data_IF_177170258893
#
_entry.id   IF_177170258893
#
_cell.length_a   1.000
_cell.length_b   1.000
_cell.length_c   1.000
_cell.angle_alpha   90.00
_cell.angle_beta   90.00
_cell.angle_gamma   90.00
#
_symmetry.space_group_name_H-M   'P 1'
#
loop_
_entity.id
_entity.type
_entity.pdbx_description
1 polymer ?
#
# COMPACT_ATOMS: atom_id res chain seq x y z
N UNK A 1 -44.99 45.15 -27.60
CA UNK A 1 -45.35 45.93 -26.82
C UNK A 1 -44.43 46.27 -25.41
N UNK A 2 -43.73 47.10 -24.87
CA UNK A 2 -43.37 47.15 -23.65
C UNK A 2 -41.37 46.77 -23.72
N UNK A 3 -40.71 47.53 -23.96
CA UNK A 3 -39.98 48.94 -23.46
C UNK A 3 -39.15 48.47 -22.31
N UNK A 4 -37.96 48.55 -22.82
CA UNK A 4 -37.00 48.94 -21.96
C UNK A 4 -36.91 49.51 -20.64
N UNK A 5 -36.84 49.07 -19.48
CA UNK A 5 -36.92 49.85 -18.03
C UNK A 5 -35.36 50.89 -17.90
N UNK A 6 -35.30 51.43 -17.68
CA UNK A 6 -34.04 52.17 -17.31
C UNK A 6 -33.29 52.13 -16.30
N UNK A 7 -32.52 52.49 -15.98
CA UNK A 7 -31.07 52.11 -14.61
C UNK A 7 -31.71 53.36 -13.30
N UNK A 8 -31.45 53.47 -12.00
CA UNK A 8 -31.70 54.32 -11.33
C UNK A 8 -30.68 55.12 -11.14
N UNK A 9 -31.07 56.30 -11.60
CA UNK A 9 -29.87 57.42 -11.23
C UNK A 9 -29.23 57.19 -9.98
N UNK A 10 -27.80 56.89 -9.39
CA UNK A 10 -27.48 57.11 -8.15
C UNK A 10 -27.17 58.46 -7.72
N UNK A 11 -27.76 59.59 -6.84
CA UNK A 11 -27.56 60.51 -6.14
C UNK A 11 -26.30 60.55 -5.74
N UNK A 12 -25.69 62.12 -6.50
CA UNK A 12 -24.69 62.43 -5.98
C UNK A 12 -24.60 62.76 -4.63
N UNK A 13 -23.31 61.78 -4.01
CA UNK A 13 -23.35 61.97 -2.46
C UNK A 13 -21.89 63.23 -2.91
N UNK A 14 -22.42 64.40 -1.99
CA UNK A 14 -21.04 65.64 -1.91
C UNK A 14 -20.17 65.07 -1.13
N UNK A 15 -18.75 64.89 -1.20
CA UNK A 15 -17.95 64.65 -0.39
C UNK A 15 -17.72 65.36 0.73
N UNK A 16 -17.45 65.34 1.94
CA UNK A 16 -17.13 66.66 2.89
C UNK A 16 -15.60 66.79 2.49
N UNK A 17 -15.18 67.82 2.27
CA UNK A 17 -13.76 68.33 2.24
C UNK A 17 -13.47 68.35 3.52
N UNK A 18 -13.01 67.33 4.30
CA UNK A 18 -12.20 67.59 5.71
C UNK A 18 -10.88 68.17 5.77
N UNK A 19 -10.75 69.35 5.83
CA UNK A 19 -9.41 70.21 5.72
C UNK A 19 -8.62 69.99 6.61
N UNK A 20 -8.13 69.23 6.54
CA UNK A 20 -6.83 68.30 7.61
C UNK A 20 -5.72 69.05 8.02
N UNK A 21 -5.33 70.85 7.93
CA UNK A 21 -4.46 71.70 8.21
C UNK A 21 -5.05 72.10 9.37
N UNK A 22 -6.45 72.23 9.99
CA UNK A 22 -6.84 72.37 11.40
C UNK A 22 -7.42 71.60 12.15
N UNK A 23 -6.68 69.97 12.23
CA UNK A 23 -6.93 69.24 13.59
C UNK A 23 -5.74 69.70 14.56
N UNK A 24 -5.93 69.60 15.68
CA UNK A 24 -5.14 69.41 16.63
C UNK A 24 -4.15 68.22 16.56
N UNK A 25 -3.02 68.59 17.07
CA UNK A 25 -2.09 67.25 16.63
C UNK A 25 -2.27 65.91 17.33
N UNK A 26 -2.88 66.05 18.44
CA UNK A 26 -3.38 64.49 18.90
C UNK A 26 -4.16 63.90 18.12
N UNK A 27 -4.96 64.48 16.74
CA UNK A 27 -6.45 63.57 16.44
C UNK A 27 -5.60 63.15 15.11
N UNK A 28 -4.33 63.80 14.44
CA UNK A 28 -3.55 63.17 13.51
C UNK A 28 -2.68 61.95 13.62
N UNK A 29 -2.76 62.22 15.10
CA UNK A 29 -2.57 60.87 15.43
C UNK A 29 -3.07 59.82 15.64
N UNK A 30 -4.32 59.67 16.35
CA UNK A 30 -5.39 58.64 16.01
C UNK A 30 -5.62 58.39 14.87
N UNK A 31 -5.60 58.77 13.73
CA UNK A 31 -6.05 59.06 12.20
C UNK A 31 -4.95 57.70 11.85
N UNK A 32 -3.33 58.02 12.22
CA UNK A 32 -2.40 57.42 11.51
C UNK A 32 -2.75 55.74 12.41
N UNK A 33 -2.74 55.98 14.02
CA UNK A 33 -3.00 54.85 14.05
C UNK A 33 -3.90 53.89 14.16
N UNK A 34 -4.95 54.54 13.78
CA UNK A 34 -6.22 53.68 13.03
C UNK A 34 -6.45 53.44 11.58
N UNK A 35 -5.69 54.17 10.91
CA UNK A 35 -5.23 53.62 9.87
C UNK A 35 -4.27 52.50 9.56
N UNK A 36 -3.19 52.53 10.37
CA UNK A 36 -2.42 51.56 10.55
C UNK A 36 -2.58 50.09 11.24
N UNK A 37 -3.73 50.39 11.99
CA UNK A 37 -4.46 48.94 12.50
C UNK A 37 -5.39 48.36 11.11
N UNK A 38 -5.99 48.89 10.40
CA UNK A 38 -6.80 49.13 9.24
C UNK A 38 -6.15 48.29 8.31
N UNK A 39 -4.88 48.46 8.30
CA UNK A 39 -4.06 47.67 7.23
C UNK A 39 -3.20 46.61 7.78
N UNK A 40 -3.39 46.47 8.55
CA UNK A 40 -2.95 45.16 9.73
C UNK A 40 -3.88 44.35 9.41
N UNK A 41 -5.21 44.54 10.17
CA UNK A 41 -6.51 44.04 10.13
C UNK A 41 -6.51 43.30 8.62
N UNK A 42 -6.56 44.16 7.65
CA UNK A 42 -7.00 43.76 5.99
C UNK A 42 -5.36 42.99 5.41
N UNK A 43 -4.40 42.87 5.89
CA UNK A 43 -3.23 42.45 6.07
C UNK A 43 -3.44 40.75 6.28
N UNK A 44 -3.85 40.78 7.38
CA UNK A 44 -4.28 39.43 8.28
C UNK A 44 -5.53 38.31 7.37
N UNK A 45 -6.29 39.02 6.95
CA UNK A 45 -7.27 38.52 6.42
C UNK A 45 -7.13 38.13 4.65
N UNK A 46 -6.45 39.07 4.60
CA UNK A 46 -5.63 38.50 3.23
C UNK A 46 -5.17 37.34 3.20
N UNK A 47 -3.56 36.99 4.30
CA UNK A 47 -2.99 35.94 4.52
C UNK A 47 -3.49 35.01 5.29
N UNK A 48 -4.76 35.07 5.78
CA UNK A 48 -5.67 33.97 6.06
C UNK A 48 -6.31 33.29 4.83
N UNK A 49 -6.98 34.13 4.24
CA UNK A 49 -7.62 33.68 2.54
C UNK A 49 -6.70 32.89 1.70
N UNK A 50 -4.85 33.51 1.72
CA UNK A 50 -4.33 32.88 1.23
C UNK A 50 -3.51 31.48 1.57
N UNK A 51 -3.81 31.74 3.10
CA UNK A 51 -3.66 30.27 3.77
C UNK A 51 -5.05 28.87 3.41
N UNK A 52 -6.09 29.47 3.55
CA UNK A 52 -7.13 28.91 3.05
C UNK A 52 -7.13 28.04 1.47
N UNK A 53 -6.38 29.18 0.40
CA UNK A 53 -6.36 28.82 -0.73
C UNK A 53 -5.61 27.58 -0.95
N UNK A 54 -4.27 28.08 0.27
CA UNK A 54 -3.49 27.09 -0.28
C UNK A 54 -3.42 25.73 0.71
N UNK A 55 -4.53 25.88 1.27
CA UNK A 55 -4.73 24.30 2.31
C UNK A 55 -5.59 23.99 1.02
N UNK A 56 -6.74 24.34 0.38
CA UNK A 56 -8.07 23.66 -0.31
C UNK A 56 -7.44 23.43 -1.48
N UNK A 57 -5.89 23.61 -2.38
CA UNK A 57 -5.30 23.87 -3.71
C UNK A 57 -4.36 22.92 -3.28
N UNK A 58 -3.83 21.71 -2.14
CA UNK A 58 -3.58 20.78 -1.92
C UNK A 58 -4.21 19.67 -2.26
N UNK A 59 -3.53 18.65 -3.58
CA UNK A 59 -4.23 17.65 -3.60
C UNK A 59 -4.60 16.89 -3.06
N UNK A 60 -5.91 16.93 -2.88
CA UNK A 60 -6.62 16.09 -1.99
C UNK A 60 -6.40 14.36 -1.81
N UNK A 61 -5.84 14.27 -0.53
CA UNK A 61 -4.66 12.69 -0.80
C UNK A 61 -6.31 11.95 -0.31
N UNK A 62 -6.10 10.95 -1.37
CA UNK A 62 -7.33 10.36 -1.33
C UNK A 62 -7.69 9.03 -0.68
N UNK A 63 -8.15 8.78 0.39
CA UNK A 63 -8.00 7.46 0.80
C UNK A 63 -8.22 5.65 -0.25
N UNK A 64 -7.54 5.13 0.06
CA UNK A 64 -7.54 3.83 -0.98
C UNK A 64 -8.25 2.59 -0.57
N UNK A 65 -9.50 2.14 -0.98
CA UNK A 65 -10.35 1.43 -0.58
C UNK A 65 -9.47 0.10 -0.85
N UNK A 66 -9.53 -0.79 -0.56
CA UNK A 66 -8.86 -2.20 -0.14
C UNK A 66 -9.46 -3.15 0.15
N UNK A 67 -10.90 -2.72 0.36
CA UNK A 67 -11.67 -4.11 0.78
C UNK A 67 -11.96 -5.01 0.18
N UNK A 68 -11.73 -6.33 0.05
CA UNK A 68 -11.61 -7.85 -0.79
C UNK A 68 -13.08 -8.04 -1.81
N UNK A 69 -14.02 -7.56 -0.33
CA UNK A 69 -15.47 -8.20 -1.00
C UNK A 69 -16.14 -6.66 -2.26
N UNK A 70 -15.53 -5.91 -1.65
CA UNK A 70 -15.98 -4.25 -2.65
C UNK A 70 -15.18 -4.41 -3.93
N UNK A 71 -13.80 -4.71 -4.17
CA UNK A 71 -13.07 -4.51 -4.93
C UNK A 71 -13.64 -5.79 -6.39
N UNK A 72 -13.75 -6.94 -5.60
CA UNK A 72 -14.76 -7.96 -6.69
C UNK A 72 -15.73 -6.78 -7.19
N UNK A 73 -16.49 -6.09 -6.99
CA UNK A 73 -17.58 -5.74 -7.33
C UNK A 73 -18.31 -4.51 -7.08
N UNK A 74 -17.32 -3.27 -7.16
CA UNK A 74 -17.35 -1.90 -6.45
C UNK A 74 -18.54 -1.25 -6.53
N UNK A 75 -20.00 -1.44 -7.15
CA UNK A 75 -21.26 -1.25 -7.80
C UNK A 75 -22.00 -1.96 -6.60
N UNK A 76 -21.69 -3.19 -6.06
CA UNK A 76 -22.76 -4.12 -4.96
C UNK A 76 -23.63 -3.25 -4.31
N UNK A 77 -24.69 -4.12 -3.83
CA UNK A 77 -24.97 -3.65 -2.53
C UNK A 77 -24.14 -3.64 -1.43
N UNK A 78 -24.04 -2.21 -0.51
CA UNK A 78 -23.52 -2.87 0.74
C UNK A 78 -24.40 -3.01 1.43
N UNK A 79 -24.69 -4.05 2.78
CA UNK A 79 -24.71 -4.28 4.17
C UNK A 79 -25.22 -3.48 4.79
N UNK A 80 -26.28 -3.24 5.44
CA UNK A 80 -26.08 -1.83 6.68
C UNK A 80 -24.90 -2.80 7.78
N UNK A 81 -24.08 -1.96 8.28
CA UNK A 81 -22.98 -2.52 9.55
C UNK A 81 -21.81 -3.39 8.99
N UNK A 82 -21.95 -3.86 7.92
CA UNK A 82 -20.69 -3.88 6.74
C UNK A 82 -19.60 -3.45 7.54
N UNK A 83 -18.24 -4.50 7.69
CA UNK A 83 -17.44 -3.79 7.34
C UNK A 83 -16.75 -3.03 6.02
N UNK A 84 -16.36 -1.86 5.79
CA UNK A 84 -15.77 -1.64 4.78
C UNK A 84 -13.70 -0.92 4.72
N UNK A 85 -13.35 -1.57 4.42
CA UNK A 85 -11.57 -1.43 4.23
C UNK A 85 -11.30 0.01 3.47
N UNK A 86 -10.53 0.69 4.19
CA UNK A 86 -9.84 1.77 3.68
C UNK A 86 -8.08 1.75 3.94
N UNK A 87 -7.17 2.37 3.25
CA UNK A 87 -5.73 2.56 3.24
C UNK A 87 -5.47 4.17 3.19
N UNK A 88 -4.82 4.75 4.20
CA UNK A 88 -4.54 5.63 4.27
C UNK A 88 -3.34 6.35 5.07
N UNK A 89 -2.71 7.46 4.92
CA UNK A 89 -1.66 7.84 5.66
C UNK A 89 -2.55 8.67 6.98
N UNK A 90 -3.78 9.18 6.53
CA UNK A 90 -4.38 9.97 7.34
C UNK A 90 -5.96 9.55 7.58
N UNK A 91 -6.37 9.90 8.64
CA UNK A 91 -8.28 9.32 9.11
C UNK A 91 -9.04 10.18 8.43
N UNK A 92 -9.63 9.43 7.73
CA UNK A 92 -10.87 10.31 6.79
C UNK A 92 -12.19 9.62 7.39
N UNK A 93 -13.45 10.59 7.27
CA UNK A 93 -14.58 10.68 8.04
C UNK A 93 -15.38 9.70 6.59
N UNK A 94 -16.30 8.98 6.41
CA UNK A 94 -17.27 8.74 5.62
C UNK A 94 -18.46 8.92 6.41
N UNK A 95 -19.54 9.41 5.87
CA UNK A 95 -20.85 9.46 6.38
C UNK A 95 -21.62 8.73 5.25
N UNK A 96 -21.25 7.11 5.87
CA UNK A 96 -21.97 5.59 5.47
C UNK A 96 -22.62 4.99 6.40
N UNK A 97 -23.59 4.33 6.14
CA UNK A 97 -24.49 3.10 6.87
C UNK A 97 -23.54 2.00 7.06
N UNK A 98 -21.92 2.01 7.08
CA UNK A 98 -21.44 0.76 7.11
C UNK A 98 -20.36 1.26 8.28
N UNK A 99 -19.54 0.55 8.59
CA UNK A 99 -18.41 0.34 9.48
C UNK A 99 -16.95 0.46 8.70
N UNK A 100 -16.40 1.66 8.89
CA UNK A 100 -15.34 2.08 8.31
C UNK A 100 -14.25 1.49 9.00
N UNK A 101 -12.74 0.83 8.40
CA UNK A 101 -12.32 -0.13 8.94
C UNK A 101 -10.86 0.87 8.43
N UNK A 102 -9.87 1.12 8.89
CA UNK A 102 -8.77 2.25 8.40
C UNK A 102 -7.51 0.79 8.36
N UNK A 103 -6.76 0.99 7.41
CA UNK A 103 -5.08 0.76 7.75
C UNK A 103 -4.42 1.93 7.15
N UNK A 104 -3.85 2.28 8.38
CA UNK A 104 -2.25 3.27 7.89
C UNK A 104 -1.36 2.36 7.02
N UNK A 105 -1.22 3.70 6.19
CA UNK A 105 -0.11 3.51 4.75
C UNK A 105 0.69 3.59 5.15
N UNK A 106 2.23 2.88 5.31
CA UNK A 106 3.50 3.22 4.45
C UNK A 106 4.17 3.30 3.68
N UNK A 107 4.43 4.56 2.92
CA UNK A 107 5.03 4.79 1.61
C UNK A 107 6.58 4.87 1.38
N UNK A 108 7.38 4.08 2.45
CA UNK A 108 8.59 4.24 2.67
C UNK A 108 9.11 4.09 0.50
N UNK A 109 9.61 5.30 0.10
CA UNK A 109 10.58 5.33 -0.90
C UNK A 109 11.38 4.14 -0.95
N UNK A 110 11.98 3.43 -0.26
CA UNK A 110 13.22 2.44 0.06
C UNK A 110 12.48 1.24 -0.20
N UNK A 111 11.01 1.47 0.31
CA UNK A 111 11.15 -0.33 -0.20
C UNK A 111 10.01 -0.31 -1.33
N UNK A 112 10.44 -1.97 -2.25
CA UNK A 112 9.07 -2.14 -3.81
C UNK A 112 8.06 -2.49 -2.94
N UNK A 113 7.42 -2.30 -2.07
CA UNK A 113 6.34 -2.44 -1.26
C UNK A 113 5.80 -1.68 -0.66
N UNK A 114 4.43 -1.31 0.05
CA UNK A 114 3.56 -0.73 0.76
C UNK A 114 3.36 -1.19 2.02
N UNK A 115 3.03 -0.94 3.42
CA UNK A 115 3.27 -1.98 4.59
C UNK A 115 1.61 -0.87 5.20
N UNK A 116 0.97 -2.15 5.26
CA UNK A 116 -0.41 -1.81 6.04
C UNK A 116 -0.64 -2.36 7.26
N UNK A 117 -1.29 -1.24 7.81
CA UNK A 117 -1.26 -1.94 9.64
C UNK A 117 -2.98 -1.52 9.81
N UNK A 118 -3.39 -2.25 10.81
CA UNK A 118 -4.52 -1.91 11.53
C UNK A 118 -4.49 -3.11 12.51
N UNK A 119 -4.56 -2.84 13.73
CA UNK A 119 -5.02 -3.35 15.26
C UNK A 119 -3.81 -4.87 15.29
N UNK A 120 -2.29 -4.09 14.94
CA UNK A 120 -1.40 -4.99 15.06
C UNK A 120 -1.17 -6.23 14.17
N UNK A 121 -1.88 -6.16 13.12
CA UNK A 121 -1.83 -6.63 11.96
C UNK A 121 -0.95 -6.08 10.69
N UNK A 122 -0.25 -6.46 10.24
CA UNK A 122 0.82 -5.59 8.96
C UNK A 122 0.43 -6.41 7.84
N UNK A 123 0.44 -5.37 6.98
CA UNK A 123 0.65 -6.47 4.88
C UNK A 123 1.26 -5.93 4.47
N UNK A 124 2.28 -6.39 3.59
CA UNK A 124 3.17 -5.78 2.99
C UNK A 124 2.30 -6.24 1.18
N UNK A 125 2.55 -5.32 0.52
CA UNK A 125 1.72 -5.52 -1.04
C UNK A 125 2.50 -4.59 -1.59
N UNK A 126 3.02 -4.79 -2.94
CA UNK A 126 4.01 -4.73 -3.80
C UNK A 126 3.38 -3.49 -4.62
N UNK A 127 4.09 -2.55 -4.17
CA UNK A 127 3.96 -0.94 -4.80
C UNK A 127 2.61 -1.17 -6.17
N UNK A 128 1.76 -0.30 -6.32
CA UNK A 128 0.70 -1.02 -7.49
C UNK A 128 0.04 0.65 -7.32
N UNK A 129 -0.11 1.02 -9.11
CA UNK A 129 -0.90 2.27 -9.13
C UNK A 129 -2.33 2.04 -8.66
N UNK A 130 -3.07 3.03 -8.91
CA UNK A 130 -4.21 3.73 -8.44
C UNK A 130 -4.58 4.34 -9.58
N UNK A 131 -6.37 4.37 -9.13
CA UNK A 131 -6.95 5.47 -10.24
C UNK A 131 -8.34 5.86 -9.70
N UNK A 132 -8.69 7.17 -9.53
CA UNK A 132 -9.66 7.35 -8.69
C UNK A 132 -11.37 6.91 -9.48
N UNK A 133 -11.67 6.56 -8.53
CA UNK A 133 -13.52 6.06 -8.71
C UNK A 133 -14.36 6.49 -7.83
N UNK A 134 -15.68 6.83 -7.88
CA UNK A 134 -16.71 6.97 -7.37
C UNK A 134 -16.97 5.82 -6.71
N UNK A 135 -17.16 5.96 -5.28
CA UNK A 135 -17.67 4.45 -3.89
C UNK A 135 -18.83 5.39 -3.26
N UNK A 136 -20.05 5.26 -3.89
CA UNK A 136 -21.50 5.64 -3.02
C UNK A 136 -21.21 7.22 -3.08
N UNK A 137 -21.37 8.23 -3.53
CA UNK A 137 -20.79 9.67 -3.74
C UNK A 137 -19.65 10.19 -3.21
N UNK A 138 -18.48 9.02 -2.46
CA UNK A 138 -17.69 9.56 -2.31
C UNK A 138 -16.37 9.06 -3.46
N UNK A 139 -15.26 10.51 -3.51
CA UNK A 139 -14.10 9.98 -4.31
C UNK A 139 -12.99 8.96 -3.50
N UNK A 140 -12.35 8.31 -4.36
CA UNK A 140 -12.04 7.34 -3.47
C UNK A 140 -10.81 6.83 -4.56
N UNK A 141 -9.89 5.80 -4.19
CA UNK A 141 -8.75 5.67 -5.13
C UNK A 141 -8.84 4.20 -5.31
N UNK A 142 -9.06 3.70 -6.09
CA UNK A 142 -8.81 1.98 -6.18
C UNK A 142 -7.63 1.77 -6.83
N UNK A 143 -6.97 0.40 -7.13
CA UNK A 143 -6.42 -0.64 -7.71
C UNK A 143 -6.32 -0.59 -9.16
N UNK A 144 -5.58 -0.10 -9.72
CA UNK A 144 -5.94 0.15 -11.50
C UNK A 144 -6.10 -1.51 -11.73
N UNK A 145 -5.39 -2.80 -10.86
CA UNK A 145 -5.65 -3.66 -11.33
C UNK A 145 -6.02 -4.65 -9.67
N UNK A 146 -7.45 -4.74 -9.38
CA UNK A 146 -7.87 -4.88 -8.48
C UNK A 146 -8.02 -6.86 -8.09
N UNK A 147 -7.57 -7.58 -9.18
CA UNK A 147 -7.60 -8.84 -9.11
C UNK A 147 -6.24 -9.36 -8.57
N UNK A 148 -4.81 -8.76 -9.49
CA UNK A 148 -3.50 -8.45 -9.03
C UNK A 148 -3.79 -7.81 -7.43
N UNK A 149 -4.01 -6.68 -7.30
CA UNK A 149 -4.19 -6.18 -5.98
C UNK A 149 -4.83 -7.30 -4.48
N UNK A 150 -5.92 -8.02 -4.94
CA UNK A 150 -6.86 -8.74 -4.20
C UNK A 150 -5.50 -10.49 -4.49
N UNK A 151 -5.05 -11.06 -4.98
CA UNK A 151 -3.83 -12.04 -5.07
C UNK A 151 -3.05 -11.57 -4.13
N UNK A 152 -2.20 -10.32 -4.19
CA UNK A 152 -1.17 -9.91 -3.00
C UNK A 152 -1.73 -9.96 -1.73
N UNK A 153 -2.86 -9.19 -1.74
CA UNK A 153 -3.42 -8.86 -0.72
C UNK A 153 -3.67 -9.97 0.00
N UNK A 154 -4.19 -10.87 -0.11
CA UNK A 154 -4.78 -12.23 0.45
C UNK A 154 -3.29 -12.81 1.26
N UNK A 155 -2.36 -12.82 0.51
CA UNK A 155 -1.07 -13.79 0.40
C UNK A 155 0.59 -12.61 1.72
N UNK A 156 0.00 -11.32 1.78
CA UNK A 156 1.06 -10.37 1.94
C UNK A 156 1.07 -10.22 3.36
N UNK A 157 0.56 -11.21 4.10
CA UNK A 157 0.60 -10.86 5.66
C UNK A 157 2.40 -10.78 5.81
N UNK A 158 2.69 -9.92 6.36
CA UNK A 158 3.79 -9.67 7.21
C UNK A 158 4.34 -9.87 8.21
N UNK A 159 5.00 -11.19 8.08
CA UNK A 159 5.66 -12.03 9.43
C UNK A 159 6.43 -11.43 10.17
N UNK A 160 6.13 -10.76 11.26
CA UNK A 160 7.12 -9.69 12.11
C UNK A 160 8.51 -11.04 12.56
N UNK A 161 9.53 -10.55 12.19
CA UNK A 161 10.73 -10.92 13.03
C UNK A 161 11.05 -10.91 14.36
N UNK A 162 11.68 -11.80 15.52
CA UNK A 162 11.92 -11.53 16.78
C UNK A 162 12.94 -10.91 17.30
N UNK A 163 13.84 -10.60 15.97
CA UNK A 163 15.05 -10.02 16.51
C UNK A 163 16.15 -10.42 17.71
N UNK A 164 16.32 -11.79 17.93
CA UNK A 164 16.89 -12.68 18.98
C UNK A 164 18.13 -12.05 18.77
N UNK A 165 19.33 -11.97 19.43
CA UNK A 165 20.82 -12.12 19.14
C UNK A 165 21.38 -13.18 19.47
N UNK A 166 21.60 -14.12 18.65
CA UNK A 166 22.56 -15.41 18.81
C UNK A 166 23.81 -15.44 19.14
N UNK A 167 24.21 -16.38 20.25
CA UNK A 167 25.66 -16.36 20.86
C UNK A 167 25.93 -17.44 19.56
N UNK A 168 27.45 -16.47 19.32
CA UNK A 168 28.08 -17.39 18.27
C UNK A 168 29.62 -17.29 18.00
N UNK A 169 30.27 -18.25 17.98
CA UNK A 169 31.97 -18.10 17.77
C UNK A 169 32.21 -17.33 16.38
N UNK A 170 31.67 -17.18 15.58
CA UNK A 170 31.85 -16.20 14.40
C UNK A 170 30.29 -15.64 14.06
N UNK A 171 30.05 -14.32 13.43
CA UNK A 171 29.65 -13.39 12.73
C UNK A 171 30.17 -13.16 11.38
N UNK A 172 30.79 -14.15 10.93
CA UNK A 172 30.97 -14.03 9.10
C UNK A 172 30.34 -14.53 8.21
N UNK A 173 29.87 -13.53 7.50
CA UNK A 173 28.23 -14.03 6.41
C UNK A 173 28.94 -14.43 5.71
N UNK A 174 28.29 -15.60 5.15
CA UNK A 174 28.68 -16.35 3.63
C UNK A 174 27.62 -15.68 2.90
N UNK A 175 26.50 -15.40 3.32
CA UNK A 175 25.48 -15.04 2.38
C UNK A 175 25.53 -13.27 2.33
N UNK A 176 26.04 -12.26 1.54
CA UNK A 176 25.90 -10.60 1.85
C UNK A 176 24.21 -10.27 2.07
N UNK A 177 24.24 -9.55 3.27
CA UNK A 177 22.58 -9.06 2.95
C UNK A 177 21.89 -8.14 2.07
N UNK A 178 22.43 -7.69 0.99
CA UNK A 178 22.35 -6.88 -0.22
C UNK A 178 21.54 -8.31 -1.30
N UNK A 179 22.07 -9.54 -0.64
CA UNK A 179 21.40 -10.82 -1.49
C UNK A 179 20.12 -10.69 -1.56
N UNK A 180 19.44 -10.03 -0.48
CA UNK A 180 18.05 -9.81 -0.69
C UNK A 180 17.32 -9.12 -1.57
N UNK A 181 18.01 -8.57 -2.66
CA UNK A 181 17.45 -7.72 -3.57
C UNK A 181 17.40 -8.44 -4.77
N UNK A 182 18.91 -9.96 -4.61
CA UNK A 182 18.08 -11.14 -5.61
C UNK A 182 16.84 -12.15 -5.18
N UNK A 183 16.77 -12.11 -4.06
CA UNK A 183 15.21 -12.51 -3.92
C UNK A 183 13.96 -12.19 -4.14
N UNK A 184 14.63 -10.60 -3.32
CA UNK A 184 13.09 -9.91 -4.25
C UNK A 184 13.17 -9.65 -5.82
N UNK A 185 14.01 -10.33 -6.59
CA UNK A 185 13.96 -10.27 -8.05
C UNK A 185 13.33 -11.57 -8.42
N UNK A 186 13.41 -12.82 -7.56
CA UNK A 186 13.15 -14.07 -7.86
C UNK A 186 12.02 -14.03 -7.58
N UNK A 187 11.32 -13.50 -6.56
CA UNK A 187 10.00 -13.54 -5.74
C UNK A 187 9.00 -12.77 -7.20
N UNK A 188 9.79 -11.71 -7.79
CA UNK A 188 8.69 -10.94 -8.82
C UNK A 188 8.24 -11.76 -10.26
N UNK A 189 9.84 -12.53 -10.31
CA UNK A 189 9.76 -13.64 -12.07
C UNK A 189 8.54 -14.51 -11.18
N UNK A 190 8.85 -15.17 -10.08
CA UNK A 190 7.81 -16.04 -9.74
C UNK A 190 6.08 -15.86 -9.97
N UNK A 191 5.67 -14.66 -9.57
CA UNK A 191 4.53 -13.82 -9.27
C UNK A 191 4.35 -13.14 -10.89
N UNK A 192 5.11 -12.97 -11.55
CA UNK A 192 4.24 -12.68 -12.62
C UNK A 192 3.92 -13.98 -13.43
N UNK A 193 4.23 -15.03 -13.32
CA UNK A 193 3.34 -16.83 -13.41
C UNK A 193 2.54 -16.62 -12.86
N UNK A 194 2.01 -16.24 -11.54
CA UNK A 194 1.26 -16.15 -10.78
C UNK A 194 1.95 -17.35 -9.43
N UNK A 195 2.70 -17.17 -9.35
CA UNK A 195 3.05 -18.26 -8.13
C UNK A 195 3.68 -17.38 -7.05
N UNK A 196 3.18 -17.92 -5.96
CA UNK A 196 3.70 -17.47 -4.51
C UNK A 196 5.01 -18.27 -4.20
N UNK A 197 6.09 -17.51 -3.79
CA UNK A 197 7.29 -18.22 -3.74
C UNK A 197 7.37 -17.81 -2.58
N UNK A 198 7.20 -18.53 -1.29
CA UNK A 198 7.05 -18.26 0.47
C UNK A 198 8.93 -18.38 0.94
N UNK A 199 9.34 -17.65 2.21
CA UNK A 199 10.37 -18.46 2.52
C UNK A 199 10.32 -19.55 3.23
N UNK A 200 10.86 -20.61 3.20
CA UNK A 200 11.66 -21.79 3.78
C UNK A 200 12.46 -22.29 4.26
N UNK A 201 12.65 -23.38 5.39
CA UNK A 201 13.53 -24.01 5.79
C UNK A 201 14.62 -23.14 6.75
N UNK A 202 15.75 -23.02 6.57
CA UNK A 202 16.72 -22.06 7.30
C UNK A 202 16.70 -20.64 6.99
N UNK A 203 16.16 -20.33 5.63
CA UNK A 203 15.88 -18.88 5.46
C UNK A 203 14.51 -18.15 5.87
N UNK A 204 13.49 -18.60 6.05
CA UNK A 204 12.48 -18.53 6.86
C UNK A 204 12.88 -18.15 8.46
N UNK A 205 13.99 -19.32 9.06
CA UNK A 205 14.29 -19.66 10.68
C UNK A 205 14.78 -18.33 10.83
N UNK A 206 16.20 -17.92 9.67
CA UNK A 206 16.90 -16.55 9.97
C UNK A 206 15.96 -15.33 9.46
N UNK A 207 14.77 -15.19 8.95
CA UNK A 207 13.98 -14.16 8.74
C UNK A 207 13.48 -14.08 10.53
N UNK A 208 12.45 -15.38 11.12
CA UNK A 208 11.73 -15.13 11.78
C UNK A 208 12.60 -15.09 12.93
N UNK A 209 13.65 -15.37 13.12
CA UNK A 209 14.73 -15.56 14.80
C UNK A 209 15.30 -13.87 15.10
N UNK A 210 16.64 -13.89 13.75
CA UNK A 210 17.11 -12.62 13.53
C UNK A 210 16.89 -11.25 12.59
N UNK A 211 15.85 -11.37 12.20
CA UNK A 211 15.77 -10.60 10.80
C UNK A 211 16.32 -10.22 9.50
N UNK A 212 17.33 -11.75 9.57
CA UNK A 212 18.31 -11.24 8.53
C UNK A 212 18.72 -13.26 8.11
N UNK A 213 19.82 -13.47 7.15
CA UNK A 213 19.99 -14.99 7.18
C UNK A 213 21.13 -15.43 8.51
N UNK A 214 20.60 -16.30 9.15
CA UNK A 214 21.98 -17.03 9.24
C UNK A 214 22.84 -16.94 8.78
N UNK A 215 24.24 -16.54 9.72
CA UNK A 215 25.59 -15.84 8.99
C UNK A 215 26.27 -17.04 8.40
N UNK A 216 26.27 -18.26 8.75
CA UNK A 216 26.69 -19.59 7.96
C UNK A 216 26.16 -20.65 7.43
N UNK A 217 24.80 -19.79 6.93
CA UNK A 217 24.19 -20.54 5.88
C UNK A 217 24.82 -19.94 4.22
N UNK A 218 24.74 -21.46 3.76
CA UNK A 218 25.20 -21.42 2.29
C UNK A 218 24.49 -20.68 0.55
N UNK A 219 23.09 -21.65 1.68
CA UNK A 219 22.11 -21.54 0.62
C UNK A 219 20.55 -20.34 0.86
N UNK A 220 19.76 -20.33 -0.29
CA UNK A 220 18.55 -19.54 0.51
C UNK A 220 17.32 -21.04 0.29
N UNK A 221 16.28 -20.93 0.77
CA UNK A 221 15.35 -21.53 0.70
C UNK A 221 13.55 -21.17 0.82
N UNK A 222 13.29 -21.40 -0.75
CA UNK A 222 11.65 -21.18 -0.77
C UNK A 222 11.18 -22.53 -0.74
N UNK A 223 9.29 -21.94 -0.71
CA UNK A 223 8.64 -22.98 -1.33
C UNK A 223 7.80 -22.18 -1.76
N UNK A 224 6.92 -23.33 -2.65
CA UNK A 224 5.87 -23.48 -3.94
C UNK A 224 4.79 -24.37 -3.46
N UNK A 225 3.38 -23.72 -3.42
CA UNK A 225 2.62 -24.73 -3.34
C UNK A 225 2.58 -25.75 -4.69
N UNK A 226 2.49 -26.64 -5.36
CA UNK A 226 2.50 -27.55 -5.78
C UNK A 226 1.03 -27.03 -6.94
N UNK A 227 -0.25 -26.58 -6.65
CA UNK A 227 -1.18 -26.15 -7.01
C UNK A 227 -0.77 -25.39 -7.52
N UNK A 228 0.15 -24.07 -7.69
CA UNK A 228 0.33 -23.44 -8.12
C UNK A 228 1.67 -23.53 -8.99
N UNK A 229 2.28 -24.44 -8.99
CA UNK A 229 2.88 -24.97 -10.19
C UNK A 229 2.85 -24.96 -11.62
N UNK A 230 4.08 -24.02 -12.37
CA UNK A 230 4.20 -23.60 -13.56
C UNK A 230 5.43 -24.39 -14.59
N UNK A 231 5.19 -25.19 -15.84
CA UNK A 231 6.06 -25.69 -16.27
C UNK A 231 6.87 -24.65 -17.48
N UNK A 232 5.78 -23.37 -17.57
CA UNK A 232 6.51 -22.05 -18.64
C UNK A 232 7.29 -21.59 -17.23
N UNK A 233 6.98 -20.64 -16.19
CA UNK A 233 7.86 -20.77 -15.06
C UNK A 233 9.21 -21.52 -15.17
N UNK A 234 9.35 -22.82 -14.96
CA UNK A 234 10.44 -23.83 -15.17
C UNK A 234 10.89 -23.72 -16.36
N UNK A 235 10.13 -23.50 -17.47
CA UNK A 235 10.88 -23.30 -19.00
C UNK A 235 11.61 -21.80 -19.04
N UNK A 236 11.05 -20.82 -18.68
CA UNK A 236 12.00 -19.54 -18.26
C UNK A 236 13.45 -19.33 -17.72
N UNK A 237 12.80 -20.15 -16.07
CA UNK A 237 14.33 -20.58 -15.53
C UNK A 237 15.33 -20.94 -16.05
N UNK A 238 14.69 -22.25 -16.43
CA UNK A 238 16.07 -23.09 -17.08
C UNK A 238 16.87 -22.21 -18.10
N UNK A 239 16.35 -21.46 -18.87
CA UNK A 239 16.70 -20.99 -20.06
C UNK A 239 17.21 -19.56 -19.41
N UNK A 240 16.96 -19.07 -18.03
CA UNK A 240 17.38 -17.52 -17.71
C UNK A 240 18.80 -17.59 -17.17
N UNK A 241 19.67 -16.59 -18.22
CA UNK A 241 20.78 -15.99 -17.83
C UNK A 241 20.91 -15.34 -16.58
N UNK A 242 19.58 -14.69 -16.01
CA UNK A 242 19.95 -14.15 -14.76
C UNK A 242 19.83 -14.79 -13.53
N UNK A 243 19.15 -16.15 -13.23
CA UNK A 243 19.03 -17.30 -12.46
C UNK A 243 19.52 -18.59 -12.82
N UNK A 244 20.94 -18.91 -13.24
CA UNK A 244 21.24 -20.13 -13.83
C UNK A 244 21.01 -21.22 -13.43
N UNK A 245 20.01 -22.13 -14.00
CA UNK A 245 19.93 -23.71 -13.41
C UNK A 245 20.51 -24.28 -12.77
N UNK A 246 20.52 -24.91 -12.14
CA UNK A 246 21.20 -25.68 -11.35
C UNK A 246 20.79 -27.25 -11.49
N UNK A 247 19.55 -28.02 -10.99
CA UNK A 247 19.52 -29.18 -11.38
C UNK A 247 17.71 -29.19 -11.07
N UNK A 248 17.29 -29.92 -11.23
CA UNK A 248 16.20 -30.02 -10.82
C UNK A 248 15.89 -31.69 -9.98
N UNK A 249 15.12 -31.91 -8.87
CA UNK A 249 15.44 -33.24 -8.37
C UNK A 249 13.68 -33.81 -8.19
N UNK A 250 12.96 -35.04 -8.28
CA UNK A 250 12.07 -35.58 -7.73
C UNK A 250 11.10 -35.43 -8.97
N UNK A 251 9.89 -35.58 -8.34
CA UNK A 251 8.49 -35.42 -9.29
C UNK A 251 7.50 -34.61 -9.14
N UNK A 252 6.53 -33.75 -10.67
CA UNK A 252 5.77 -32.69 -9.27
C UNK A 252 4.86 -33.80 -9.10
N UNK A 253 4.68 -34.88 -9.05
CA UNK A 253 3.42 -35.43 -7.91
C UNK A 253 3.58 -36.33 -7.19
N UNK A 254 4.62 -35.83 -6.39
CA UNK A 254 5.73 -36.49 -4.89
C UNK A 254 6.76 -35.37 -4.18
N UNK A 255 7.83 -35.15 -5.04
CA UNK A 255 9.13 -34.73 -3.93
C UNK A 255 9.33 -33.94 -5.37
N UNK A 256 8.84 -33.15 -5.74
CA UNK A 256 9.69 -31.81 -6.66
C UNK A 256 10.50 -30.66 -5.95
N UNK A 257 11.62 -30.41 -6.74
CA UNK A 257 12.65 -29.61 -6.34
C UNK A 257 13.38 -28.84 -7.40
N UNK A 258 13.35 -27.64 -7.41
CA UNK A 258 13.93 -26.95 -8.36
C UNK A 258 14.87 -25.99 -8.10
N UNK A 259 16.29 -26.28 -8.59
CA UNK A 259 17.56 -25.53 -7.74
C UNK A 259 17.70 -24.38 -9.10
N UNK A 260 18.90 -23.25 -8.69
CA UNK A 260 18.91 -22.02 -9.13
C UNK A 260 20.23 -21.38 -8.28
N UNK A 261 21.36 -20.90 -9.60
CA UNK A 261 22.11 -20.03 -8.99
C UNK A 261 22.29 -18.79 -9.28
N UNK A 262 22.47 -18.26 -8.02
CA UNK A 262 22.62 -16.26 -8.64
C UNK A 262 23.95 -16.00 -7.56
N UNK A 263 24.94 -15.05 -8.35
CA UNK A 263 26.00 -14.98 -7.37
C UNK A 263 26.71 -15.75 -6.92
N UNK A 264 26.94 -16.55 -7.26
CA UNK A 264 27.58 -17.96 -6.45
C UNK A 264 27.10 -18.78 -5.28
N UNK A 265 25.82 -18.25 -4.92
CA UNK A 265 24.82 -18.70 -4.20
C UNK A 265 23.52 -19.74 -4.74
N UNK A 266 23.41 -20.87 -3.78
CA UNK A 266 22.41 -21.56 -4.15
C UNK A 266 21.39 -21.07 -3.54
N UNK A 267 19.79 -21.51 -4.38
CA UNK A 267 18.51 -20.90 -4.60
C UNK A 267 17.69 -22.34 -4.62
N UNK A 268 17.31 -22.91 -3.65
CA UNK A 268 16.38 -24.10 -3.85
C UNK A 268 14.99 -23.85 -3.56
N UNK A 269 14.09 -24.01 -4.60
CA UNK A 269 12.79 -23.67 -4.40
C UNK A 269 12.11 -25.56 -4.43
N UNK A 270 11.46 -25.77 -3.00
CA UNK A 270 11.05 -26.81 -2.75
C UNK A 270 9.39 -26.87 -3.07
N UNK A 271 8.82 -27.94 -3.73
CA UNK A 271 7.59 -27.94 -3.93
C UNK A 271 6.58 -28.36 -2.79
N UNK A 272 5.87 -28.04 -2.17
CA UNK A 272 4.59 -28.17 -1.18
C UNK A 272 4.07 -28.96 -1.35
N UNK A 273 3.66 -30.00 -0.87
CA UNK A 273 1.93 -30.98 -1.40
C UNK A 273 1.11 -30.66 -0.13
N UNK A 274 -0.31 -30.38 -0.30
CA UNK A 274 -1.38 -30.30 0.60
C UNK A 274 -1.80 -31.76 0.89
N UNK A 275 -0.96 -32.54 1.47
CA UNK A 275 -2.08 -33.90 1.87
C UNK A 275 -3.54 -33.16 1.93
N UNK A 276 -4.28 -33.33 1.59
CA UNK A 276 -5.62 -33.35 2.23
C UNK A 276 -6.01 -34.71 2.47
N UNK A 277 -5.85 -34.62 4.38
CA UNK A 277 -5.99 -35.27 5.12
C UNK A 277 -7.80 -36.57 4.52
N UNK A 278 -7.71 -37.16 3.53
CA UNK A 278 -8.53 -38.18 4.00
C UNK A 278 -8.63 -38.95 4.49
N UNK A 279 -9.43 -39.19 5.67
CA UNK A 279 -10.42 -39.74 5.26
C UNK A 279 -10.78 -40.03 4.23
N UNK A 280 -9.88 -41.02 3.61
CA UNK A 280 -10.15 -42.44 2.89
C UNK A 280 -10.56 -43.22 4.01
N UNK A 281 -12.02 -42.86 4.12
CA UNK A 281 -12.96 -43.96 4.46
C UNK A 281 -13.35 -45.15 3.56
N UNK A 282 -12.32 -46.12 3.65
CA UNK A 282 -12.38 -47.17 3.38
C UNK A 282 -13.71 -47.66 3.96
N UNK A 283 -14.40 -47.46 2.79
CA UNK A 283 -15.61 -47.90 2.32
C UNK A 283 -15.06 -48.88 1.02
N UNK A 284 -14.68 -49.86 1.46
CA UNK A 284 -14.80 -51.34 0.55
C UNK A 284 -16.17 -51.67 0.24
N UNK A 285 -16.83 -51.24 -0.98
CA UNK A 285 -18.06 -52.09 -1.07
C UNK A 285 -17.80 -53.02 -1.15
N UNK A 286 -17.80 -53.82 0.13
CA UNK A 286 -18.38 -55.24 -0.03
C UNK A 286 -19.73 -55.51 0.16
N UNK A 287 -20.49 -55.39 -1.07
CA UNK A 287 -21.61 -55.89 -1.59
C UNK A 287 -22.13 -55.53 -2.73
N UNK A 288 -22.53 -56.80 -3.75
CA UNK A 288 -23.31 -57.42 -4.50
C UNK A 288 -22.62 -58.04 -5.86
N UNK A 289 -22.02 -58.73 -5.60
CA UNK A 289 -22.58 -60.15 -6.47
C UNK A 289 -23.17 -61.15 -5.48
#
# INVERSE_FOLDING_TARGET
MLSLATSPKIGAWRKPHLNLTRMKPNYRYYLKVCWVVLMSISLLIILHQLLLKKYNNSPAILPILIDPTILRCIDCPILKGQNVHFASAEEFHFSLNVNVVFYRIDRNPSNDFWVFEHNGEKRAVKRFSTQVADFKGYKVRIPDDPKRFLWEWNRGHLLTCANITMDRKSQNRVIPLSFVHEMASLRDQFVDHNVTLLMFGGTLLGWYRECSFIPHTTDVDFAVLIEEHSDTLNAELTNSKTFRFYWQLGKVDDSYEYSLYRKSRKIDVFYIYILTAGIRLCLTTAALS
#
